data_IF_502311179658
#
_entry.id   IF_502311179658
#
_cell.length_a   1.000
_cell.length_b   1.000
_cell.length_c   1.000
_cell.angle_alpha   90.00
_cell.angle_beta   90.00
_cell.angle_gamma   90.00
#
_symmetry.space_group_name_H-M   'P 1'
#
loop_
_entity.id
_entity.type
_entity.pdbx_description
1 polymer ?
#
# COMPACT_ATOMS: atom_id res chain seq x y z
N UNK A 1 -7.27 63.73 9.74
CA UNK A 1 -7.05 62.24 9.02
C UNK A 1 -6.77 61.46 9.69
N UNK A 2 -7.88 60.42 10.48
CA UNK A 2 -7.14 59.52 11.16
C UNK A 2 -7.59 58.21 10.32
N UNK A 3 -6.17 57.66 10.74
CA UNK A 3 -6.14 56.27 9.85
C UNK A 3 -7.30 54.94 11.02
N UNK A 4 -7.82 54.69 10.47
CA UNK A 4 -8.75 53.73 10.79
C UNK A 4 -7.74 52.12 10.54
N UNK A 5 -7.31 51.74 11.62
CA UNK A 5 -6.84 50.64 11.40
C UNK A 5 -7.68 49.23 11.54
N UNK A 6 -8.37 48.62 10.53
CA UNK A 6 -9.30 47.46 9.99
C UNK A 6 -8.49 46.29 10.97
N UNK A 7 -8.59 45.70 12.16
CA UNK A 7 -8.23 44.80 12.75
C UNK A 7 -8.17 43.59 11.53
N UNK A 8 -6.63 43.16 11.26
CA UNK A 8 -6.20 41.93 10.19
C UNK A 8 -7.03 40.52 10.64
N UNK A 9 -8.06 40.30 10.13
CA UNK A 9 -8.65 39.05 10.77
C UNK A 9 -7.75 37.89 10.08
N UNK A 10 -6.87 37.31 10.71
CA UNK A 10 -6.61 36.25 11.04
C UNK A 10 -7.03 34.78 10.25
N UNK A 11 -6.89 34.64 9.25
CA UNK A 11 -7.46 33.47 8.28
C UNK A 11 -7.29 32.44 9.42
N UNK A 12 -8.33 31.68 9.90
CA UNK A 12 -8.15 30.52 11.08
C UNK A 12 -7.90 29.19 10.12
N UNK A 13 -6.93 29.09 9.39
CA UNK A 13 -7.03 27.95 8.93
C UNK A 13 -7.56 26.62 9.50
N UNK A 14 -8.56 25.90 9.21
CA UNK A 14 -9.54 24.80 10.00
C UNK A 14 -8.32 24.14 10.07
N UNK A 15 -8.19 23.91 11.30
CA UNK A 15 -6.82 23.22 12.66
C UNK A 15 -7.41 21.51 11.79
N UNK A 16 -7.22 21.13 11.09
CA UNK A 16 -7.86 19.46 11.09
C UNK A 16 -6.96 18.70 12.23
N UNK A 17 -7.62 18.22 12.65
CA UNK A 17 -7.05 16.94 14.02
C UNK A 17 -6.48 15.68 13.02
N UNK A 18 -5.39 15.54 13.41
CA UNK A 18 -4.21 14.41 12.79
C UNK A 18 -5.30 13.36 12.99
N UNK A 19 -6.16 13.25 13.76
CA UNK A 19 -6.63 11.71 14.36
C UNK A 19 -7.68 11.58 13.42
N UNK A 20 -8.47 12.64 12.70
CA UNK A 20 -9.49 12.67 11.85
C UNK A 20 -9.17 12.86 10.25
N UNK A 21 -8.20 12.70 10.13
CA UNK A 21 -7.63 12.61 9.07
C UNK A 21 -7.35 10.84 8.55
N UNK A 22 -6.56 10.27 9.89
CA UNK A 22 -6.64 9.24 9.82
C UNK A 22 -7.38 8.29 10.07
N UNK A 23 -8.63 8.47 10.65
CA UNK A 23 -9.59 7.96 11.05
C UNK A 23 -10.12 6.94 9.67
N UNK A 24 -10.31 7.63 9.05
CA UNK A 24 -10.82 6.98 7.46
C UNK A 24 -9.83 5.54 7.15
N UNK A 25 -8.26 5.89 7.14
CA UNK A 25 -7.22 4.73 7.07
C UNK A 25 -7.69 3.78 8.35
N UNK A 26 -7.53 4.26 9.57
CA UNK A 26 -8.19 3.09 10.66
C UNK A 26 -9.25 2.61 10.32
N UNK A 27 -10.21 2.60 9.97
CA UNK A 27 -11.06 1.54 9.52
C UNK A 27 -11.48 0.88 8.47
N UNK A 28 -9.85 1.08 7.72
CA UNK A 28 -9.64 0.28 6.42
C UNK A 28 -8.57 -1.05 7.53
N UNK A 29 -7.62 -0.23 7.69
CA UNK A 29 -5.99 -0.85 8.34
C UNK A 29 -6.15 -1.78 9.32
N UNK A 30 -6.84 -1.49 10.42
CA UNK A 30 -7.32 -2.04 11.43
C UNK A 30 -7.72 -3.93 10.90
N UNK A 31 -9.26 -3.56 10.30
CA UNK A 31 -9.27 -4.99 9.81
C UNK A 31 -8.83 -5.88 8.89
N UNK A 32 -8.16 -4.83 7.97
CA UNK A 32 -7.13 -5.74 7.20
C UNK A 32 -6.28 -6.19 7.79
N UNK A 33 -5.32 -5.38 8.68
CA UNK A 33 -4.17 -5.81 9.33
C UNK A 33 -4.82 -6.87 10.19
N UNK A 34 -5.80 -6.84 11.00
CA UNK A 34 -5.82 -8.53 11.75
C UNK A 34 -6.00 -9.69 10.86
N UNK A 35 -6.78 -9.56 9.23
CA UNK A 35 -6.86 -10.53 8.69
C UNK A 35 -5.26 -10.84 8.00
N UNK A 36 -4.78 -10.08 7.74
CA UNK A 36 -3.14 -10.19 7.24
C UNK A 36 -2.71 -10.74 8.25
N UNK A 37 -2.35 -10.26 10.27
CA UNK A 37 -1.65 -11.04 10.28
C UNK A 37 -2.25 -12.34 11.28
N UNK A 38 -3.48 -12.83 10.99
CA UNK A 38 -4.53 -14.03 11.00
C UNK A 38 -3.89 -14.88 9.80
N UNK A 39 -4.15 -14.96 8.85
CA UNK A 39 -3.68 -15.91 7.34
C UNK A 39 -2.25 -15.82 7.62
N UNK A 40 -1.29 -15.19 7.94
CA UNK A 40 -0.21 -15.03 7.74
C UNK A 40 0.26 -16.59 8.79
N UNK A 41 0.05 -16.25 9.93
CA UNK A 41 -0.13 -17.14 11.22
C UNK A 41 -0.46 -18.41 10.91
N UNK A 42 -1.53 -18.39 10.17
CA UNK A 42 -2.39 -19.63 9.67
C UNK A 42 -1.33 -20.30 8.35
N UNK A 43 -0.99 -19.52 7.65
CA UNK A 43 0.13 -20.03 6.34
C UNK A 43 1.20 -21.11 7.39
N UNK A 44 1.20 -20.81 8.40
CA UNK A 44 2.84 -21.43 8.96
C UNK A 44 4.15 -20.65 9.67
N UNK A 45 3.38 -19.59 9.12
CA UNK A 45 4.45 -18.51 9.88
C UNK A 45 4.51 -18.04 11.38
N UNK A 46 5.73 -17.73 12.10
CA UNK A 46 5.61 -17.44 13.67
C UNK A 46 5.12 -15.73 13.42
N UNK A 47 4.15 -16.40 14.62
CA UNK A 47 2.98 -14.79 14.53
C UNK A 47 3.97 -13.55 14.75
N UNK A 48 5.13 -13.68 15.53
CA UNK A 48 6.18 -12.37 15.53
C UNK A 48 6.74 -11.81 14.14
N UNK A 49 6.59 -13.11 13.39
CA UNK A 49 7.17 -12.40 11.79
C UNK A 49 5.80 -11.58 10.70
N UNK A 50 4.50 -11.73 11.41
CA UNK A 50 3.45 -11.50 10.84
C UNK A 50 3.89 -10.04 11.41
N UNK A 51 4.24 -9.47 12.98
CA UNK A 51 4.55 -8.26 13.50
C UNK A 51 6.10 -7.39 13.13
N UNK A 52 6.55 -8.27 12.70
CA UNK A 52 7.66 -7.85 12.19
C UNK A 52 7.86 -7.35 10.67
N UNK A 53 7.02 -7.78 9.55
CA UNK A 53 6.69 -7.45 8.81
C UNK A 53 5.99 -6.63 8.50
N UNK A 54 5.16 -6.31 9.37
CA UNK A 54 3.84 -5.09 9.37
C UNK A 54 5.17 -3.55 9.89
N UNK A 55 6.25 -4.21 11.01
CA UNK A 55 6.95 -3.06 11.62
C UNK A 55 8.36 -1.86 10.33
N UNK A 56 8.54 -3.74 9.20
CA UNK A 56 9.47 -3.34 8.55
C UNK A 56 9.34 -3.45 6.79
N UNK A 57 8.15 -3.39 6.23
CA UNK A 57 7.82 -3.82 5.10
C UNK A 57 6.85 -2.85 5.15
N UNK A 58 5.79 -2.47 6.12
CA UNK A 58 4.70 -1.48 6.03
C UNK A 58 4.36 -1.50 4.40
N UNK A 59 3.32 -2.66 3.69
CA UNK A 59 3.19 -2.55 2.13
C UNK A 59 2.09 -3.56 2.35
N UNK A 60 0.60 -3.38 2.08
CA UNK A 60 -0.34 -4.29 2.46
C UNK A 60 -0.70 -5.03 1.41
N UNK A 61 -0.28 -4.35 -0.28
CA UNK A 61 -0.41 -5.62 -0.87
C UNK A 61 0.65 -6.47 -1.33
N UNK A 62 2.06 -6.33 -0.68
CA UNK A 62 3.33 -6.84 -0.79
C UNK A 62 3.02 -7.73 0.43
N UNK A 63 2.34 -7.68 1.42
CA UNK A 63 2.06 -8.66 2.70
C UNK A 63 1.32 -9.78 2.35
N UNK A 64 -0.25 -9.38 1.36
CA UNK A 64 -1.16 -10.50 1.55
C UNK A 64 -0.43 -11.18 0.09
N UNK A 65 0.55 -10.90 -0.15
CA UNK A 65 1.22 -11.83 -1.53
C UNK A 65 2.05 -13.06 -0.86
N UNK A 66 2.79 -12.20 0.09
CA UNK A 66 3.76 -12.95 0.93
C UNK A 66 2.99 -14.33 1.48
N UNK A 67 1.72 -14.18 1.60
CA UNK A 67 0.65 -15.39 2.68
C UNK A 67 0.49 -16.86 1.70
N UNK A 68 0.61 -16.89 0.49
CA UNK A 68 0.47 -18.10 -0.39
C UNK A 68 2.02 -18.61 -0.67
N UNK A 69 2.78 -17.67 -0.58
CA UNK A 69 4.81 -18.02 -0.61
C UNK A 69 4.91 -18.61 0.71
N UNK A 70 4.45 -18.09 1.52
CA UNK A 70 5.10 -18.91 2.90
C UNK A 70 4.44 -20.38 2.97
N UNK A 71 2.83 -20.28 2.83
CA UNK A 71 2.34 -21.36 2.72
C UNK A 71 2.76 -22.34 1.78
N UNK A 72 3.23 -22.28 0.45
CA UNK A 72 4.05 -22.79 -0.78
C UNK A 72 5.37 -23.60 -0.10
N UNK A 73 5.88 -22.90 1.45
CA UNK A 73 7.47 -23.01 1.44
C UNK A 73 8.44 -22.42 0.52
N UNK A 74 7.90 -21.37 0.05
CA UNK A 74 9.70 -20.64 -0.83
C UNK A 74 10.20 -20.02 -0.27
N UNK A 75 11.58 -19.97 -0.73
CA UNK A 75 12.65 -19.43 -0.39
C UNK A 75 12.41 -18.08 0.35
N UNK A 76 13.03 -17.72 1.29
CA UNK A 76 12.85 -16.14 1.91
C UNK A 76 13.40 -15.06 1.06
N UNK A 77 14.60 -15.54 0.37
CA UNK A 77 15.12 -14.66 -0.76
C UNK A 77 13.97 -14.60 -2.17
N UNK A 78 12.98 -15.43 -2.53
CA UNK A 78 12.16 -15.80 -3.49
C UNK A 78 10.64 -14.44 -2.77
N UNK A 79 10.79 -15.01 -1.49
CA UNK A 79 9.83 -13.36 -1.56
C UNK A 79 9.97 -12.02 -0.76
N UNK A 80 11.66 -11.85 -0.41
CA UNK A 80 11.79 -10.59 -0.98
C UNK A 80 12.02 -9.80 -1.82
N UNK A 81 12.73 -10.67 -2.94
CA UNK A 81 12.88 -10.18 -3.96
C UNK A 81 10.87 -10.31 -4.90
N UNK A 82 9.88 -10.69 -4.69
CA UNK A 82 8.78 -10.44 -5.15
C UNK A 82 8.54 -9.70 -4.62
N UNK A 83 8.81 -8.92 -3.18
CA UNK A 83 8.05 -7.99 -2.00
C UNK A 83 8.73 -6.76 -2.99
N UNK A 84 10.07 -6.50 -3.08
CA UNK A 84 10.51 -5.60 -3.58
C UNK A 84 10.38 -5.13 -5.25
N UNK A 85 10.08 -5.52 -5.50
CA UNK A 85 9.54 -5.58 -6.92
C UNK A 85 8.11 -5.26 -7.14
N UNK A 86 7.28 -5.27 -6.05
CA UNK A 86 5.58 -5.17 -5.92
C UNK A 86 5.43 -3.77 -5.30
N UNK A 87 6.81 -3.40 -4.59
CA UNK A 87 7.23 -2.14 -3.68
C UNK A 87 7.54 -1.07 -4.62
N UNK A 88 8.01 -1.78 -5.87
CA UNK A 88 8.92 -0.64 -6.48
C UNK A 88 7.78 0.52 -6.63
N UNK A 89 6.37 0.80 -7.09
CA UNK A 89 5.68 1.41 -7.08
C UNK A 89 5.61 2.50 -6.60
N UNK A 90 6.09 2.38 -4.77
CA UNK A 90 6.23 3.45 -3.75
C UNK A 90 7.79 4.27 -4.03
N UNK A 91 8.36 3.77 -4.88
CA UNK A 91 9.30 4.59 -5.38
C UNK A 91 8.64 6.05 -6.40
N UNK A 92 7.80 5.94 -7.05
CA UNK A 92 7.17 6.96 -7.97
C UNK A 92 6.05 8.17 -7.01
N UNK A 93 5.20 7.23 -5.89
CA UNK A 93 4.97 7.69 -5.01
C UNK A 93 5.81 8.90 -4.41
N UNK A 94 7.04 8.33 -3.83
CA UNK A 94 8.29 9.44 -2.87
C UNK A 94 8.38 10.62 -3.53
N UNK A 95 9.00 10.17 -5.10
CA UNK A 95 9.50 11.07 -6.46
C UNK A 95 8.44 12.45 -6.25
N UNK A 96 6.80 12.14 -6.31
CA UNK A 96 5.62 13.44 -6.53
C UNK A 96 5.48 13.99 -5.02
N UNK A 97 6.19 13.45 -3.79
CA UNK A 97 6.28 14.25 -2.38
C UNK A 97 7.28 14.50 -2.01
N UNK A 98 8.07 14.68 -2.78
CA UNK A 98 9.59 14.75 -2.58
C UNK A 98 9.92 16.10 -1.90
N UNK A 99 9.52 17.13 -2.37
CA UNK A 99 9.27 18.73 -2.47
C UNK A 99 8.58 18.92 -1.04
N UNK A 100 7.39 18.00 -0.62
CA UNK A 100 7.00 18.28 0.54
C UNK A 100 7.50 17.51 1.56
N UNK A 101 8.67 16.72 1.64
CA UNK A 101 8.80 16.67 2.87
C UNK A 101 9.94 17.24 3.24
N UNK A 102 10.35 16.71 4.65
CA UNK A 102 11.70 17.67 5.13
C UNK A 102 12.94 17.27 4.06
N UNK A 103 14.26 18.01 4.18
CA UNK A 103 15.19 18.45 2.63
C UNK A 103 15.97 17.26 3.47
N UNK A 104 16.31 16.77 4.52
CA UNK A 104 17.18 15.97 5.18
C UNK A 104 16.67 15.34 6.45
N UNK A 105 17.18 14.11 7.31
CA UNK A 105 17.25 14.00 8.35
C UNK A 105 16.25 12.64 8.82
N UNK A 106 16.42 11.91 9.56
CA UNK A 106 15.37 10.98 9.67
C UNK A 106 13.78 10.74 9.73
N UNK A 107 13.53 12.21 10.08
CA UNK A 107 12.18 12.59 9.80
C UNK A 107 11.66 11.77 8.24
N UNK A 108 12.29 12.46 7.06
CA UNK A 108 12.41 12.21 5.97
C UNK A 108 12.42 10.68 5.35
N UNK A 109 13.36 9.90 5.88
CA UNK A 109 13.77 8.54 6.09
C UNK A 109 12.03 8.03 6.14
N UNK A 110 11.83 8.21 7.40
CA UNK A 110 10.27 7.96 7.78
C UNK A 110 9.11 8.29 7.25
N UNK A 111 8.80 9.07 6.71
CA UNK A 111 8.07 9.36 5.70
C UNK A 111 8.52 9.12 4.32
N UNK A 112 8.98 8.59 3.76
CA UNK A 112 9.40 7.81 2.33
C UNK A 112 8.99 6.48 2.58
N UNK A 113 9.76 5.57 4.07
CA UNK A 113 9.07 3.89 3.99
C UNK A 113 7.83 4.01 4.94
N UNK A 114 7.14 4.67 5.02
CA UNK A 114 5.95 5.42 6.12
C UNK A 114 4.36 5.20 4.80
N UNK A 115 5.21 5.61 3.41
CA UNK A 115 4.59 6.35 2.48
C UNK A 115 3.39 5.11 1.54
N UNK A 116 2.51 4.81 1.82
CA UNK A 116 1.46 4.05 1.27
C UNK A 116 0.26 4.53 0.19
N UNK A 117 -0.21 3.75 -0.40
CA UNK A 117 -0.98 4.46 -1.80
C UNK A 117 -2.42 4.99 -0.73
N UNK A 118 -2.97 4.85 0.53
CA UNK A 118 -3.35 5.23 1.33
C UNK A 118 -2.67 6.98 2.48
N UNK A 119 -1.59 6.51 2.83
CA UNK A 119 -0.71 7.55 3.20
C UNK A 119 -0.19 8.78 2.11
N UNK A 120 -0.32 8.29 1.09
CA UNK A 120 -0.26 9.31 -0.01
C UNK A 120 -1.45 9.74 -0.56
N UNK A 121 -2.67 9.20 -0.37
CA UNK A 121 -3.77 9.89 -0.80
C UNK A 121 -4.16 10.86 0.25
N UNK A 122 -4.00 10.53 1.64
CA UNK A 122 -4.65 11.92 3.22
C UNK A 122 -3.20 13.15 2.91
N UNK A 123 -1.71 12.63 2.38
CA UNK A 123 -0.85 13.70 2.30
C UNK A 123 -1.50 14.89 1.06
N UNK A 124 -2.16 14.09 -0.06
CA UNK A 124 -2.08 15.33 -1.55
C UNK A 124 -3.65 16.07 -0.64
N UNK A 125 -4.43 15.70 -0.08
CA UNK A 125 -5.55 16.43 0.51
C UNK A 125 -4.86 17.42 1.56
N UNK A 126 -3.93 17.65 2.19
CA UNK A 126 -3.91 18.44 3.25
C UNK A 126 -2.88 20.03 2.61
N UNK A 127 -3.02 20.84 3.10
CA UNK A 127 -2.37 22.30 2.85
C UNK A 127 -0.79 21.71 2.29
N UNK A 128 0.13 22.18 1.30
CA UNK A 128 1.11 22.50 1.11
C UNK A 128 1.64 22.76 2.63
N UNK A 129 1.28 24.14 3.37
CA UNK A 129 1.50 24.71 4.28
C UNK A 129 2.33 23.77 5.55
N UNK A 130 1.37 22.68 5.58
CA UNK A 130 1.15 21.83 6.61
C UNK A 130 2.88 21.49 6.93
N UNK A 131 3.10 21.78 8.70
CA UNK A 131 4.05 20.70 8.98
C UNK A 131 4.79 19.39 8.86
N UNK A 132 5.95 19.54 8.66
CA UNK A 132 6.70 18.34 8.46
C UNK A 132 6.34 17.26 9.36
N UNK A 133 6.63 17.79 10.82
CA UNK A 133 5.79 16.98 11.96
C UNK A 133 4.41 16.96 11.91
N UNK A 134 3.78 17.58 11.26
CA UNK A 134 2.05 17.09 11.30
C UNK A 134 1.80 15.89 10.13
N UNK A 135 2.68 15.91 9.08
CA UNK A 135 2.50 15.27 7.56
C UNK A 135 3.36 13.85 8.82
N UNK A 136 4.21 13.77 9.27
CA UNK A 136 5.05 12.43 9.44
C UNK A 136 4.47 12.04 10.69
N UNK A 137 3.43 12.67 11.39
CA UNK A 137 2.55 12.20 12.47
C UNK A 137 1.46 11.25 11.56
N UNK A 138 0.56 11.79 11.23
CA UNK A 138 -0.44 11.27 9.62
C UNK A 138 0.48 9.64 9.10
N UNK A 139 1.60 9.73 9.03
CA UNK A 139 2.14 8.83 8.55
C UNK A 139 2.41 7.29 9.92
N UNK A 140 2.64 8.01 10.85
CA UNK A 140 2.72 7.43 11.76
C UNK A 140 1.83 6.70 12.24
N UNK A 141 0.92 7.07 12.31
CA UNK A 141 -0.25 6.89 12.95
C UNK A 141 -1.00 5.63 12.14
N UNK A 142 -0.97 5.77 10.84
CA UNK A 142 -1.58 4.98 9.33
C UNK A 142 -0.46 3.61 9.60
N UNK A 143 0.61 3.47 10.24
CA UNK A 143 1.57 2.75 10.16
C UNK A 143 0.95 2.79 11.75
N UNK A 144 0.87 2.77 12.75
CA UNK A 144 0.39 2.23 13.87
C UNK A 144 -1.46 1.66 13.98
N UNK A 145 -1.68 2.32 12.80
CA UNK A 145 -3.27 1.34 12.50
C UNK A 145 -2.90 -0.33 11.97
N UNK A 146 -1.85 -0.10 11.32
CA UNK A 146 -1.91 -1.06 10.23
C UNK A 146 -1.34 -2.54 10.88
N UNK A 147 0.07 -1.96 11.80
CA UNK A 147 0.54 -2.54 13.17
C UNK A 147 -0.54 -3.08 13.93
N UNK A 148 -1.06 -2.81 14.61
CA UNK A 148 -2.16 -2.85 15.56
C UNK A 148 -2.80 -3.88 15.16
N UNK A 149 -3.94 -3.84 13.94
CA UNK A 149 -4.63 -5.00 13.06
C UNK A 149 -3.58 -6.37 13.11
N UNK A 150 -2.44 -6.02 12.76
CA UNK A 150 -1.53 -7.30 12.40
C UNK A 150 -1.43 -7.85 13.83
N UNK A 151 -0.95 -7.42 15.15
CA UNK A 151 -0.72 -7.61 16.24
C UNK A 151 -2.28 -8.44 16.42
N UNK A 152 -3.23 -8.04 16.60
CA UNK A 152 -4.67 -8.46 16.91
C UNK A 152 -4.84 -9.93 16.14
N UNK A 153 -4.63 -9.55 14.77
CA UNK A 153 -4.83 -10.81 14.24
C UNK A 153 -3.69 -12.07 14.09
N UNK A 154 -2.32 -11.73 14.72
CA UNK A 154 -1.33 -12.62 14.80
C UNK A 154 -1.57 -13.31 16.56
N UNK A 155 -2.18 -12.69 16.98
CA UNK A 155 -2.07 -13.38 18.32
C UNK A 155 -3.43 -14.23 18.47
N UNK A 156 -4.60 -13.72 17.60
CA UNK A 156 -5.71 -14.61 17.49
C UNK A 156 -5.28 -15.68 16.50
N UNK A 157 -4.51 -15.87 15.62
CA UNK A 157 -3.82 -16.59 15.10
C UNK A 157 -3.16 -17.83 15.29
N UNK A 158 -2.64 -17.57 16.07
CA UNK A 158 -1.51 -18.40 17.23
C UNK A 158 -2.42 -19.02 18.48
N UNK A 159 -3.62 -18.46 18.66
CA UNK A 159 -4.46 -19.33 19.72
C UNK A 159 -5.32 -19.84 18.85
N UNK A 160 -5.64 -19.74 17.48
CA UNK A 160 -6.57 -20.17 17.13
C UNK A 160 -6.21 -21.73 16.69
N UNK A 161 -7.07 -22.75 17.66
CA UNK A 161 -6.79 -24.07 16.88
C UNK A 161 -7.17 -24.95 16.10
N UNK A 162 -7.49 -23.53 14.93
CA UNK A 162 -8.35 -24.18 13.48
C UNK A 162 -7.55 -24.34 12.28
N UNK A 163 -7.79 -25.54 11.93
CA UNK A 163 -7.85 -25.90 11.23
C UNK A 163 -8.53 -25.79 9.82
N UNK A 164 -8.41 -24.56 9.30
CA UNK A 164 -9.20 -23.95 8.70
C UNK A 164 -9.43 -24.22 6.82
N UNK A 165 -10.35 -25.65 6.95
CA UNK A 165 -10.63 -26.36 5.49
C UNK A 165 -11.19 -24.79 5.04
N UNK A 166 -10.29 -24.87 3.17
CA UNK A 166 -10.82 -23.49 2.46
C UNK A 166 -10.25 -22.27 2.98
N UNK A 167 -8.50 -22.11 3.51
CA UNK A 167 -7.85 -20.86 3.65
C UNK A 167 -7.49 -20.40 2.37
N UNK A 168 -7.62 -21.34 1.38
CA UNK A 168 -7.26 -21.26 -0.17
C UNK A 168 -8.43 -20.57 -1.09
N UNK A 169 -9.83 -20.86 -0.36
CA UNK A 169 -10.61 -20.31 -0.76
C UNK A 169 -10.70 -18.07 -0.23
N UNK A 170 -10.48 -18.35 0.76
CA UNK A 170 -10.34 -16.89 1.75
C UNK A 170 -8.98 -16.10 1.10
N UNK A 171 -7.70 -16.58 0.93
CA UNK A 171 -6.76 -16.12 -0.42
C UNK A 171 -7.32 -15.97 -1.65
N UNK A 172 -7.58 -16.26 -2.53
CA UNK A 172 -8.29 -16.75 -3.13
C UNK A 172 -9.86 -15.27 -3.26
N UNK A 173 -10.53 -15.40 -2.69
CA UNK A 173 -11.77 -14.35 -2.70
C UNK A 173 -10.74 -13.05 -2.17
N UNK A 174 -10.20 -12.83 -1.50
CA UNK A 174 -9.23 -12.13 -1.03
C UNK A 174 -8.58 -11.17 -2.26
N UNK A 175 -7.74 -12.04 -2.79
CA UNK A 175 -7.21 -11.55 -4.25
C UNK A 175 -8.37 -11.18 -5.38
N UNK A 176 -9.25 -11.65 -5.48
CA UNK A 176 -10.20 -11.43 -6.01
C UNK A 176 -10.62 -10.00 -5.98
N UNK A 177 -11.38 -9.64 -4.71
CA UNK A 177 -11.82 -8.18 -4.07
C UNK A 177 -10.84 -7.29 -4.82
N UNK A 178 -9.68 -7.51 -4.33
CA UNK A 178 -8.62 -6.21 -4.56
C UNK A 178 -8.59 -6.27 -6.27
N UNK A 179 -8.56 -7.33 -7.01
CA UNK A 179 -8.73 -7.66 -8.38
C UNK A 179 -9.73 -6.50 -9.10
N UNK A 180 -10.43 -6.97 -8.31
CA UNK A 180 -11.84 -5.87 -9.09
C UNK A 180 -11.54 -4.65 -8.35
N UNK A 181 -11.51 -4.27 -6.97
CA UNK A 181 -11.01 -3.04 -6.54
C UNK A 181 -10.54 -2.22 -7.44
N UNK A 182 -9.44 -3.03 -8.20
CA UNK A 182 -8.20 -2.20 -8.98
C UNK A 182 -8.61 -2.02 -10.35
N UNK A 183 -9.41 -2.96 -10.99
CA UNK A 183 -10.54 -2.62 -11.78
C UNK A 183 -11.11 -1.09 -11.86
N UNK A 184 -11.94 -1.26 -10.30
CA UNK A 184 -12.94 -0.16 -10.93
C UNK A 184 -12.16 0.82 -10.76
N UNK A 185 -11.22 0.84 -9.93
CA UNK A 185 -10.16 2.63 -10.22
C UNK A 185 -9.44 2.76 -11.08
N UNK A 186 -9.44 1.93 -12.15
CA UNK A 186 -8.13 2.34 -13.17
C UNK A 186 -8.36 3.06 -14.52
N UNK A 187 -7.72 3.54 -14.87
CA UNK A 187 -7.84 3.81 -16.15
C UNK A 187 -7.38 2.63 -17.87
N UNK A 188 -6.81 1.99 -17.52
CA UNK A 188 -7.07 1.46 -17.91
C UNK A 188 -6.77 -0.25 -18.30
N UNK A 189 -7.04 -1.11 -18.65
CA UNK A 189 -7.59 -2.69 -18.51
C UNK A 189 -6.02 -3.72 -19.06
N UNK A 190 -5.02 -2.63 -19.49
CA UNK A 190 -4.06 -3.07 -19.95
C UNK A 190 -2.79 -3.90 -19.20
N UNK A 191 -3.11 -3.53 -17.72
CA UNK A 191 -2.26 -3.91 -16.60
C UNK A 191 -2.56 -5.50 -16.26
N UNK A 192 -3.82 -5.71 -15.92
CA UNK A 192 -4.84 -7.22 -15.37
C UNK A 192 -4.39 -8.16 -17.24
N UNK A 193 -4.74 -7.13 -18.53
CA UNK A 193 -3.91 -8.18 -19.37
C UNK A 193 -2.78 -8.68 -19.33
N UNK A 194 -1.82 -8.29 -19.36
CA UNK A 194 -0.16 -7.79 -18.71
C UNK A 194 0.13 -9.09 -17.43
N UNK A 195 -0.87 -8.89 -16.51
CA UNK A 195 -0.74 -9.44 -15.91
C UNK A 195 -1.21 -11.42 -16.06
N UNK A 196 -2.02 -11.42 -16.78
CA UNK A 196 -2.65 -12.22 -16.89
C UNK A 196 -1.97 -13.20 -17.65
N UNK A 197 -1.48 -12.98 -19.33
CA UNK A 197 -0.73 -13.63 -19.72
C UNK A 197 0.65 -13.64 -19.51
N UNK A 198 1.11 -12.72 -18.66
CA UNK A 198 2.66 -13.06 -18.14
C UNK A 198 2.54 -14.28 -17.38
N UNK A 199 1.53 -14.51 -16.40
CA UNK A 199 1.17 -15.68 -15.80
C UNK A 199 1.27 -16.70 -16.45
N UNK A 200 0.27 -16.47 -17.44
CA UNK A 200 -0.16 -18.17 -18.56
C UNK A 200 1.13 -18.08 -19.24
N UNK A 201 1.95 -17.54 -19.31
CA UNK A 201 3.46 -17.74 -20.00
C UNK A 201 4.45 -18.68 -18.69
N UNK A 202 4.35 -18.26 -17.82
CA UNK A 202 5.19 -18.02 -16.39
C UNK A 202 5.09 -20.34 -16.50
N UNK A 203 3.91 -20.49 -16.02
CA UNK A 203 3.07 -21.37 -15.48
C UNK A 203 3.71 -22.43 -16.23
N UNK A 204 3.71 -23.54 -17.33
CA UNK A 204 4.36 -23.82 -18.28
C UNK A 204 5.60 -24.23 -18.26
N UNK A 205 6.29 -23.24 -18.07
CA UNK A 205 8.00 -22.61 -18.06
C UNK A 205 8.36 -23.36 -16.60
N UNK A 206 7.71 -22.81 -15.34
CA UNK A 206 8.17 -23.08 -14.24
C UNK A 206 7.07 -23.11 -12.94
N UNK A 207 6.06 -23.92 -12.88
CA UNK A 207 4.90 -23.72 -12.17
C UNK A 207 5.86 -23.45 -10.48
N UNK A 208 6.99 -23.77 -9.99
CA UNK A 208 7.00 -23.16 -8.73
C UNK A 208 7.70 -22.27 -8.76
N UNK A 209 8.04 -21.26 -9.70
CA UNK A 209 8.54 -19.95 -9.64
C UNK A 209 7.00 -18.93 -11.03
N UNK A 210 6.26 -19.51 -11.01
CA UNK A 210 5.38 -18.96 -12.16
C UNK A 210 5.10 -17.68 -11.70
N UNK A 211 4.33 -17.44 -10.40
CA UNK A 211 4.31 -16.10 -9.37
C UNK A 211 5.65 -15.21 -9.95
N UNK A 212 6.79 -15.09 -9.23
CA UNK A 212 7.75 -14.49 -9.27
C UNK A 212 8.12 -14.54 -10.66
N UNK A 213 8.37 -14.97 -11.70
CA UNK A 213 8.17 -14.74 -13.25
C UNK A 213 7.54 -14.27 -13.92
N UNK A 214 5.88 -14.29 -13.39
CA UNK A 214 5.11 -13.11 -14.22
C UNK A 214 5.28 -11.94 -13.46
N UNK A 215 5.58 -11.88 -12.05
CA UNK A 215 5.89 -10.66 -11.39
C UNK A 215 6.74 -9.32 -12.50
N UNK A 216 7.98 -10.36 -12.30
CA UNK A 216 8.98 -9.90 -13.65
C UNK A 216 9.16 -9.41 -14.72
N UNK A 217 8.13 -10.44 -15.66
CA UNK A 217 7.40 -10.44 -17.01
C UNK A 217 6.55 -8.83 -16.83
N UNK A 218 5.66 -8.56 -15.95
CA UNK A 218 4.57 -7.81 -16.04
C UNK A 218 5.34 -6.56 -15.35
N UNK A 219 6.40 -6.55 -14.76
CA UNK A 219 7.18 -5.22 -14.88
C UNK A 219 7.80 -5.00 -15.81
N UNK A 220 8.67 -5.85 -16.61
CA UNK A 220 8.70 -5.35 -17.98
C UNK A 220 8.30 -4.79 -18.93
N UNK A 221 6.85 -5.61 -18.81
CA UNK A 221 6.37 -5.11 -19.84
C UNK A 221 5.83 -3.48 -19.50
N UNK A 222 5.46 -3.05 -18.28
CA UNK A 222 5.08 -2.62 -18.03
C UNK A 222 5.87 -0.93 -17.79
N UNK A 223 7.38 -1.48 -17.86
CA UNK A 223 8.71 -0.52 -18.73
C UNK A 223 8.74 -0.11 -19.64
N UNK A 224 8.19 -0.95 -20.83
CA UNK A 224 8.60 -0.81 -22.33
C UNK A 224 6.77 -0.50 -22.09
N UNK A 225 5.90 -0.87 -21.93
CA UNK A 225 4.97 0.24 -22.16
C UNK A 225 4.47 1.51 -21.72
N UNK A 226 4.71 2.42 -23.13
CA UNK A 226 4.26 3.87 -22.45
C UNK A 226 2.98 3.83 -22.17
N UNK A 227 2.11 4.45 -21.91
CA UNK A 227 0.92 4.44 -22.38
C UNK A 227 0.86 5.75 -23.19
N UNK A 228 0.46 6.09 -25.14
CA UNK A 228 0.08 6.61 -25.16
C UNK A 228 -0.81 7.81 -24.72
N UNK A 229 -0.40 9.22 -24.01
CA UNK A 229 -1.23 10.24 -23.53
C UNK A 229 -2.25 10.66 -24.62
N UNK A 230 -3.52 10.16 -24.13
CA UNK A 230 -4.56 10.81 -25.17
C UNK A 230 -4.75 12.31 -25.00
N UNK A 231 -4.07 13.23 -25.70
CA UNK A 231 -4.38 14.25 -25.89
C UNK A 231 -5.67 14.82 -25.88
N UNK A 232 -6.06 14.90 -24.24
CA UNK A 232 -7.66 15.39 -24.33
C UNK A 232 -7.78 16.73 -25.36
N UNK A 233 -8.06 16.52 -26.55
CA UNK A 233 -8.71 17.51 -27.65
C UNK A 233 -9.39 18.60 -26.99
N UNK A 234 -9.17 19.25 -26.37
CA UNK A 234 -9.88 20.58 -26.26
C UNK A 234 -10.46 21.22 -27.28
N UNK A 235 -12.35 21.02 -27.04
CA UNK A 235 -12.74 21.09 -28.11
C UNK A 235 -13.30 23.08 -27.52
N UNK A 236 -12.84 23.96 -28.62
CA UNK A 236 -12.87 25.60 -28.28
C UNK A 236 -14.39 24.63 -28.91
N UNK A 237 -15.14 26.02 -28.40
CA UNK A 237 -16.43 26.03 -29.16
C UNK A 237 -16.70 27.94 -28.99
N UNK A 238 -16.54 28.03 -30.59
CA UNK A 238 -17.05 29.35 -30.83
C UNK A 238 -18.18 29.58 -29.85
#
# INVERSE_FOLDING_TARGET
>A
MAHTDLPSKSLDTPQFSVLSLTAPVAMGYIPLGTVFGFLFVQAGAAWWLAILSSLFVFAGAAQYMMIPMVAAGLPAGSIALATLIVNLRHVFYGLSLLELFPPKGWLRWYMVFALTDETYSVLTTIPKTTSHKKMALVACLNHGWWVLGTVIGAIIGAQARITLAGLDFVLASLFAVLTVEQWRTKNSPAPLWVALIAYAVAYPIAAKHALVIAIALSIVAGVFWRPTSSAKKGGSND
#
